data_IF_475295200179
#
_entry.id   IF_475295200179
#
_cell.length_a   1.000
_cell.length_b   1.000
_cell.length_c   1.000
_cell.angle_alpha   90.00
_cell.angle_beta   90.00
_cell.angle_gamma   90.00
#
_symmetry.space_group_name_H-M   'P 1'
#
loop_
_entity.id
_entity.type
_entity.pdbx_description
1 polymer ?
#
# COMPACT_ATOMS: atom_id res chain seq x y z
N UNK A 1 23.28 -5.83 -10.94
CA UNK A 1 22.07 -5.09 -11.35
C UNK A 1 22.21 -3.41 -11.75
N UNK A 2 21.51 -3.65 -13.01
CA UNK A 2 21.34 -1.88 -13.85
C UNK A 2 20.43 -0.62 -12.74
N UNK A 3 21.61 0.07 -12.69
CA UNK A 3 20.52 1.39 -11.77
C UNK A 3 19.83 1.90 -12.78
N UNK A 4 19.64 1.78 -13.75
CA UNK A 4 18.61 2.91 -14.82
C UNK A 4 17.35 1.96 -14.84
N UNK A 5 17.79 0.95 -14.86
CA UNK A 5 16.58 -0.40 -14.98
C UNK A 5 16.03 0.32 -13.42
N UNK A 6 16.44 -0.01 -12.39
CA UNK A 6 15.89 0.08 -11.02
C UNK A 6 14.97 1.20 -10.75
N UNK A 7 16.11 2.73 -11.36
CA UNK A 7 15.42 4.22 -11.17
C UNK A 7 13.65 4.07 -11.55
N UNK A 8 13.74 2.87 -12.86
CA UNK A 8 12.67 2.96 -13.85
C UNK A 8 11.51 2.02 -13.24
N UNK A 9 12.09 1.07 -12.40
CA UNK A 9 11.50 0.27 -11.69
C UNK A 9 10.68 0.50 -10.70
N UNK A 10 11.53 1.73 -9.40
CA UNK A 10 10.69 2.42 -8.65
C UNK A 10 10.05 3.16 -8.57
N UNK A 11 9.82 4.33 -9.85
CA UNK A 11 8.90 4.71 -9.99
C UNK A 11 7.48 4.61 -10.16
N UNK A 12 6.44 5.37 -9.11
CA UNK A 12 5.22 4.44 -9.06
C UNK A 12 4.41 5.38 -10.03
N UNK A 13 3.46 4.77 -10.96
CA UNK A 13 2.60 5.80 -11.84
C UNK A 13 1.44 6.78 -11.12
N UNK A 14 1.78 8.00 -11.17
CA UNK A 14 1.10 9.43 -10.19
C UNK A 14 -0.71 9.12 -10.24
N UNK A 15 -0.76 8.34 -11.42
CA UNK A 15 -2.31 8.52 -11.79
C UNK A 15 -2.77 7.51 -10.85
N UNK A 16 -2.22 6.56 -10.70
CA UNK A 16 -2.55 5.34 -10.04
C UNK A 16 -2.67 5.83 -7.97
N UNK A 17 -1.44 6.37 -8.22
CA UNK A 17 -0.97 7.19 -6.63
C UNK A 17 -1.84 8.29 -6.18
N UNK A 18 -2.56 8.85 -7.48
CA UNK A 18 -4.17 10.09 -7.01
C UNK A 18 -4.98 9.44 -6.70
N UNK A 19 -5.27 8.23 -7.99
CA UNK A 19 -6.50 7.29 -7.08
C UNK A 19 -6.55 6.52 -5.83
N UNK A 20 -5.34 6.02 -5.48
CA UNK A 20 -4.97 5.54 -3.31
C UNK A 20 -5.11 6.38 -2.99
N UNK A 21 -5.13 7.79 -3.31
CA UNK A 21 -5.12 9.25 -2.14
C UNK A 21 -6.43 9.26 -2.17
N UNK A 22 -7.29 9.56 -2.59
CA UNK A 22 -8.82 9.65 -3.21
C UNK A 22 -9.65 8.67 -2.31
N UNK A 23 -9.63 7.78 -2.64
CA UNK A 23 -10.12 6.71 -2.05
C UNK A 23 -9.92 6.44 -0.77
N UNK A 24 -8.15 6.77 -0.27
CA UNK A 24 -8.39 6.85 1.31
C UNK A 24 -8.80 8.16 1.87
N UNK A 25 -8.60 9.26 1.19
CA UNK A 25 -9.10 10.25 2.16
C UNK A 25 -10.87 10.30 2.02
N UNK A 26 -11.52 9.87 0.98
CA UNK A 26 -13.46 9.54 0.70
C UNK A 26 -13.35 8.64 2.10
N UNK A 27 -12.82 7.48 2.56
CA UNK A 27 -12.86 6.64 3.40
C UNK A 27 -12.57 7.57 5.24
N UNK A 28 -11.40 8.19 5.21
CA UNK A 28 -11.20 9.16 6.25
C UNK A 28 -12.46 9.98 6.70
N UNK A 29 -12.69 10.95 5.52
CA UNK A 29 -13.94 11.35 5.67
C UNK A 29 -15.46 11.11 6.21
N UNK A 30 -15.43 9.77 5.55
CA UNK A 30 -16.54 8.61 6.03
C UNK A 30 -16.57 8.53 7.66
N UNK A 31 -15.22 7.43 7.64
CA UNK A 31 -14.99 7.25 9.00
C UNK A 31 -14.61 8.40 10.05
N UNK A 32 -13.98 9.30 10.05
CA UNK A 32 -14.02 10.60 11.01
C UNK A 32 -15.23 11.45 10.96
N UNK A 33 -16.35 11.66 9.77
CA UNK A 33 -16.90 12.99 9.79
C UNK A 33 -18.33 12.04 9.68
N UNK A 34 -18.52 10.93 8.86
CA UNK A 34 -19.97 10.10 8.77
C UNK A 34 -20.11 9.75 9.97
N UNK A 35 -21.41 8.95 9.78
CA UNK A 35 -22.05 7.59 10.39
C UNK A 35 -21.73 6.44 10.28
N UNK A 36 -20.60 6.18 10.89
CA UNK A 36 -20.13 4.63 10.90
C UNK A 36 -20.08 4.36 12.36
N UNK A 37 -21.06 3.43 12.72
CA UNK A 37 -21.01 3.01 13.89
C UNK A 37 -20.74 1.16 14.22
N UNK A 38 -20.37 1.18 15.27
CA UNK A 38 -19.93 -0.34 15.77
C UNK A 38 -20.76 -0.75 17.25
N UNK A 39 -21.28 -1.50 16.98
CA UNK A 39 -21.68 -2.42 18.33
C UNK A 39 -20.79 -2.38 19.58
N UNK A 40 -20.04 -2.74 19.17
CA UNK A 40 -18.19 -3.25 19.72
C UNK A 40 -17.44 -1.60 20.63
N UNK A 41 -17.63 -1.75 21.69
CA UNK A 41 -16.51 -0.80 22.31
C UNK A 41 -15.84 -0.57 22.09
N UNK A 42 -14.64 0.76 21.68
CA UNK A 42 -13.96 1.25 20.92
C UNK A 42 -13.45 0.49 19.31
N UNK A 43 -14.47 -0.20 18.96
CA UNK A 43 -14.14 -0.55 17.45
C UNK A 43 -13.84 0.59 16.42
N UNK A 44 -14.53 1.32 16.15
CA UNK A 44 -14.28 2.81 15.05
C UNK A 44 -13.34 3.06 15.79
N UNK A 45 -12.92 3.53 16.91
CA UNK A 45 -11.41 4.20 17.23
C UNK A 45 -10.50 3.50 16.98
N UNK A 46 -10.57 1.66 17.16
CA UNK A 46 -9.13 1.30 16.25
C UNK A 46 -9.28 1.26 14.92
N UNK A 47 -10.47 1.06 14.19
CA UNK A 47 -10.50 1.06 12.98
C UNK A 47 -10.10 2.48 12.07
N UNK A 48 -10.42 3.87 12.98
CA UNK A 48 -10.22 5.22 11.79
C UNK A 48 -7.53 4.82 12.57
N UNK A 49 -7.78 4.40 13.36
CA UNK A 49 -6.41 4.24 13.65
C UNK A 49 -5.82 3.04 12.60
N UNK A 50 -6.32 2.42 12.34
CA UNK A 50 -5.80 1.28 11.39
C UNK A 50 -5.99 2.25 9.60
N UNK A 51 -6.95 2.34 9.70
CA UNK A 51 -6.66 3.62 8.20
C UNK A 51 -6.21 4.69 8.42
N UNK A 52 -5.66 4.96 9.38
CA UNK A 52 -4.32 6.31 9.03
C UNK A 52 -3.18 5.71 9.10
N UNK A 53 -3.11 4.54 9.86
CA UNK A 53 -1.50 3.94 9.00
C UNK A 53 -1.64 3.09 8.19
N UNK A 54 -2.72 2.91 6.92
CA UNK A 54 -2.75 2.61 5.65
C UNK A 54 -2.02 3.98 5.24
N UNK A 55 -2.81 5.13 5.51
CA UNK A 55 -2.03 6.56 4.74
C UNK A 55 -1.05 6.62 4.68
N UNK A 56 -0.45 6.45 6.05
CA UNK A 56 0.90 6.42 5.96
C UNK A 56 1.89 5.24 5.21
N UNK A 57 1.48 4.19 5.35
CA UNK A 57 2.27 3.10 4.63
C UNK A 57 2.40 3.73 2.98
N UNK A 58 1.15 4.15 2.67
CA UNK A 58 1.19 4.18 1.11
C UNK A 58 1.69 5.17 1.54
N UNK A 59 2.21 6.54 1.66
CA UNK A 59 3.26 7.56 1.44
C UNK A 59 4.37 6.81 1.75
N UNK A 60 4.96 6.10 2.06
CA UNK A 60 5.82 5.21 2.18
C UNK A 60 6.20 4.59 0.70
N UNK A 61 5.55 3.89 0.55
CA UNK A 61 5.24 3.14 -1.04
C UNK A 61 5.36 4.13 -2.28
N UNK A 62 4.95 5.63 -2.11
CA UNK A 62 5.53 6.29 -3.48
C UNK A 62 6.30 7.00 -2.78
N UNK A 63 7.09 7.06 -1.77
CA UNK A 63 8.22 7.94 -1.84
C UNK A 63 9.09 8.21 -2.53
N UNK A 64 10.01 9.19 -3.14
CA UNK A 64 11.15 9.72 -4.03
C UNK A 64 11.97 8.37 -3.24
N UNK A 65 12.76 7.55 -3.65
CA UNK A 65 13.60 6.64 -3.56
C UNK A 65 15.24 7.22 -4.66
N UNK A 66 15.27 8.06 -4.98
CA UNK A 66 16.38 8.66 -5.28
C UNK A 66 17.77 8.89 -4.42
N UNK A 67 17.41 9.32 -3.33
CA UNK A 67 18.42 9.43 -2.36
C UNK A 67 18.92 8.07 -1.54
N UNK A 68 18.76 7.05 -1.69
CA UNK A 68 19.30 5.73 -1.31
C UNK A 68 20.15 5.66 -2.46
N UNK A 69 21.83 5.41 -2.49
CA UNK A 69 22.34 5.38 -3.24
C UNK A 69 22.53 4.12 -3.83
N UNK A 70 22.65 2.98 -3.12
CA UNK A 70 22.95 1.55 -3.72
C UNK A 70 21.73 1.27 -4.62
N UNK A 71 21.28 0.81 -5.66
CA UNK A 71 20.36 0.04 -6.59
C UNK A 71 19.65 -0.93 -5.96
N UNK A 72 20.03 -1.96 -4.94
CA UNK A 72 19.49 -2.55 -4.38
C UNK A 72 18.77 -2.58 -3.10
N UNK A 73 19.59 -1.55 -2.49
CA UNK A 73 18.78 -1.30 -1.13
C UNK A 73 17.24 -0.17 -1.63
N UNK A 74 17.11 0.52 -3.46
CA UNK A 74 16.03 1.11 -3.44
C UNK A 74 14.98 0.57 -4.01
N UNK A 75 15.16 -1.07 -4.34
CA UNK A 75 14.04 -2.43 -4.61
C UNK A 75 13.80 -2.85 -2.98
N UNK A 76 15.23 -3.54 -2.23
CA UNK A 76 14.32 -3.24 -1.12
C UNK A 76 13.52 -2.43 -0.19
N UNK A 77 13.78 -1.39 0.02
CA UNK A 77 12.96 -0.42 0.36
C UNK A 77 11.57 -0.54 -0.15
N UNK A 78 11.49 -0.63 -1.48
CA UNK A 78 10.45 -0.03 -2.46
C UNK A 78 9.28 -1.47 -2.03
N UNK A 79 10.06 -2.87 -2.36
CA UNK A 79 9.35 -4.06 -1.63
C UNK A 79 9.26 -4.07 -0.23
N UNK A 80 9.88 -3.42 0.69
CA UNK A 80 9.36 -3.42 2.22
C UNK A 80 8.35 -2.60 2.26
N UNK A 81 8.06 -1.57 1.53
CA UNK A 81 6.79 -0.61 1.80
C UNK A 81 5.70 -1.23 1.05
N UNK A 82 5.74 -1.82 0.09
CA UNK A 82 4.76 -2.96 -0.27
C UNK A 82 3.99 -3.91 0.58
N UNK A 83 4.73 -4.58 1.16
CA UNK A 83 4.68 -5.57 2.20
C UNK A 83 3.80 -4.79 3.28
N UNK A 84 4.53 -3.73 4.07
CA UNK A 84 3.84 -3.07 4.67
C UNK A 84 2.89 -2.15 5.07
N UNK A 85 2.57 -1.75 3.36
CA UNK A 85 1.05 -1.17 3.20
C UNK A 85 -0.35 -2.76 3.11
N UNK A 86 0.54 -4.06 2.39
CA UNK A 86 -0.42 -5.25 2.37
C UNK A 86 -1.16 -5.67 3.99
N UNK A 87 -0.03 -5.70 4.71
CA UNK A 87 0.04 -5.61 5.69
C UNK A 87 -1.03 -4.86 6.71
N UNK A 88 -0.85 -3.25 6.79
CA UNK A 88 -1.26 -2.51 7.19
C UNK A 88 -3.28 -2.41 6.59
N UNK A 89 -3.23 -2.81 5.51
CA UNK A 89 -4.72 -2.65 4.52
C UNK A 89 -5.33 -3.87 5.44
N UNK A 90 -4.77 -5.32 5.38
CA UNK A 90 -5.35 -6.46 5.46
C UNK A 90 -5.68 -6.05 7.25
N UNK A 91 -4.87 -5.54 8.27
CA UNK A 91 -5.16 -5.09 9.52
C UNK A 91 -6.30 -4.06 9.87
N UNK A 92 -6.50 -3.36 8.68
CA UNK A 92 -7.71 -1.91 8.89
C UNK A 92 -8.68 -2.76 8.28
N UNK A 93 -8.49 -3.77 6.78
CA UNK A 93 -9.97 -4.74 7.15
C UNK A 93 -10.71 -5.56 8.16
N UNK A 94 -9.57 -6.21 8.73
CA UNK A 94 -10.07 -6.86 10.17
C UNK A 94 -10.84 -6.09 11.03
N UNK A 95 -10.00 -4.83 11.14
CA UNK A 95 -10.84 -3.51 12.16
C UNK A 95 -12.18 -2.84 11.85
N UNK A 96 -12.09 -3.06 10.46
CA UNK A 96 -13.80 -2.72 10.01
C UNK A 96 -14.35 -3.35 10.04
N UNK A 97 -14.30 -4.80 10.02
CA UNK A 97 -15.53 -5.77 10.13
C UNK A 97 -16.04 -5.56 11.47
N UNK A 98 -15.68 -4.82 12.05
CA UNK A 98 -16.55 -4.90 13.98
C UNK A 98 -17.41 -3.98 13.07
N UNK A 99 -17.12 -2.34 12.18
CA UNK A 99 -18.67 -1.68 12.26
C UNK A 99 -19.64 -2.21 11.50
N UNK A 100 -21.20 -2.01 12.32
CA UNK A 100 -22.35 -2.68 11.87
C UNK A 100 -23.04 -1.68 11.16
N UNK A 101 -22.74 -0.36 11.34
CA UNK A 101 -24.11 0.06 10.80
C UNK A 101 -24.46 1.81 10.76
N UNK A 102 -25.08 2.43 10.83
CA UNK A 102 -24.66 4.08 10.36
C UNK A 102 -25.38 4.11 8.99
N UNK A 103 -25.94 5.25 8.88
CA UNK A 103 -26.56 6.18 7.58
C UNK A 103 -25.04 6.01 6.32
N UNK A 104 -23.69 6.28 6.78
CA UNK A 104 -22.94 6.11 6.07
C UNK A 104 -22.29 4.90 5.32
N UNK A 105 -22.90 3.90 6.23
CA UNK A 105 -21.82 2.19 6.45
C UNK A 105 -22.16 1.51 4.83
N UNK A 106 -22.50 1.97 4.06
CA UNK A 106 -22.58 1.44 2.83
C UNK A 106 -21.97 2.09 1.83
N UNK A 107 -21.31 3.04 2.60
CA UNK A 107 -20.73 3.82 1.46
C UNK A 107 -19.57 3.38 1.80
N UNK A 108 -19.38 3.38 3.62
CA UNK A 108 -17.47 3.36 3.80
C UNK A 108 -17.25 1.80 3.30
N UNK A 109 -18.33 0.87 3.37
CA UNK A 109 -17.92 -0.71 3.08
C UNK A 109 -17.62 -0.80 1.56
N UNK A 110 -18.35 -0.01 0.53
CA UNK A 110 -17.96 -0.07 -0.99
C UNK A 110 -17.05 0.48 -1.36
N UNK A 111 -15.98 2.28 0.12
CA UNK A 111 -14.90 2.85 -0.19
C UNK A 111 -13.83 1.86 0.30
N UNK A 112 -13.97 0.69 1.05
CA UNK A 112 -12.83 -0.33 1.45
C UNK A 112 -12.78 -1.04 0.47
N UNK A 113 -14.13 -2.02 -0.41
CA UNK A 113 -13.48 -3.15 -1.15
C UNK A 113 -12.84 -1.88 -2.51
N UNK A 114 -13.45 -0.93 -2.84
CA UNK A 114 -12.54 0.06 -3.97
C UNK A 114 -10.81 0.08 -3.68
N UNK A 115 -10.73 0.56 -2.38
CA UNK A 115 -9.42 0.90 -2.14
C UNK A 115 -8.62 -0.56 -1.76
N UNK A 116 -9.13 -1.38 -1.58
CA UNK A 116 -8.94 -3.07 -1.53
C UNK A 116 -8.24 -3.07 -3.23
N UNK A 117 -9.13 -3.21 -3.95
CA UNK A 117 -9.34 -3.66 -5.41
C UNK A 117 -8.06 -2.89 -6.34
N UNK A 118 -8.30 -1.53 -5.77
CA UNK A 118 -7.23 -0.49 -6.58
C UNK A 118 -5.20 -1.16 -6.32
N UNK A 119 -5.71 -1.51 -4.72
CA UNK A 119 -3.95 -1.57 -4.58
C UNK A 119 -4.02 -3.23 -5.61
N UNK A 120 -4.38 -4.05 -4.85
CA UNK A 120 -4.34 -5.10 -5.71
C UNK A 120 -4.20 -5.45 -7.34
N UNK A 121 -4.92 -4.50 -7.84
CA UNK A 121 -4.70 -4.36 -9.72
C UNK A 121 -3.42 -4.10 -9.61
N UNK A 122 -2.20 -3.15 -9.21
CA UNK A 122 -1.23 -3.14 -9.62
C UNK A 122 -0.21 -3.62 -8.70
N UNK A 123 0.05 -3.98 -6.97
CA UNK A 123 0.54 -4.40 -6.05
C UNK A 123 1.71 -5.51 -6.39
N UNK A 124 0.51 -6.61 -6.73
CA UNK A 124 1.28 -7.92 -7.30
C UNK A 124 2.46 -8.03 -8.27
N UNK A 125 2.16 -7.03 -8.86
CA UNK A 125 2.61 -6.85 -10.32
C UNK A 125 4.48 -5.70 -9.71
N UNK A 126 4.10 -4.96 -9.41
CA UNK A 126 5.38 -4.04 -8.39
C UNK A 126 6.05 -5.24 -7.70
N UNK A 127 5.41 -5.86 -6.88
CA UNK A 127 5.98 -6.90 -6.07
C UNK A 127 7.00 -7.74 -6.84
N UNK A 128 6.07 -8.71 -7.78
CA UNK A 128 7.10 -9.51 -8.58
C UNK A 128 8.24 -8.66 -9.80
N UNK A 129 8.07 -7.59 -10.03
CA UNK A 129 9.00 -6.46 -10.88
C UNK A 129 10.36 -6.81 -9.56
N UNK A 130 10.04 -6.55 -8.49
CA UNK A 130 11.11 -5.75 -7.54
C UNK A 130 12.19 -7.12 -6.98
N UNK A 131 10.98 -8.06 -7.13
CA UNK A 131 11.37 -9.78 -6.63
C UNK A 131 12.53 -10.38 -7.85
N UNK A 132 12.12 -10.40 -8.74
CA UNK A 132 12.98 -10.43 -10.15
C UNK A 132 14.19 -9.59 -10.27
N UNK A 133 14.27 -8.11 -10.08
CA UNK A 133 15.36 -7.19 -9.70
C UNK A 133 16.13 -7.86 -8.79
N UNK A 134 15.97 -7.98 -7.85
CA UNK A 134 16.60 -8.57 -6.52
C UNK A 134 17.06 -9.91 -6.79
N UNK A 135 16.32 -10.88 -7.37
CA UNK A 135 16.96 -12.47 -7.97
C UNK A 135 17.84 -12.23 -8.99
N UNK A 136 17.57 -11.33 -10.08
CA UNK A 136 18.78 -11.02 -11.41
C UNK A 136 20.40 -11.08 -10.69
N UNK A 137 20.28 -10.52 -10.00
CA UNK A 137 21.72 -10.35 -9.25
C UNK A 137 22.61 -12.18 -8.90
N UNK A 138 21.67 -12.96 -8.52
CA UNK A 138 22.25 -14.08 -8.07
C UNK A 138 22.80 -14.35 -9.58
N UNK A 139 22.15 -14.32 -10.50
CA UNK A 139 22.30 -14.82 -11.96
C UNK A 139 23.65 -14.20 -12.52
N UNK A 140 23.96 -13.05 -12.45
CA UNK A 140 24.99 -12.41 -13.02
C UNK A 140 26.41 -12.56 -12.22
N UNK A 141 26.34 -12.90 -10.99
CA UNK A 141 27.29 -12.93 -10.38
C UNK A 141 28.00 -14.94 -10.78
N UNK A 142 26.89 -16.07 -10.95
CA UNK A 142 27.31 -17.32 -11.48
C UNK A 142 28.09 -17.16 -13.08
N UNK A 143 27.43 -16.57 -13.83
CA UNK A 143 28.16 -16.10 -15.16
C UNK A 143 29.50 -15.82 -15.32
N UNK A 144 29.58 -14.94 -14.21
CA UNK A 144 31.66 -14.16 -14.26
C UNK A 144 32.00 -15.42 -13.16
N UNK A 145 31.95 -16.37 -12.99
CA UNK A 145 32.92 -17.31 -12.57
C UNK A 145 32.82 -18.54 -13.26
N UNK A 146 32.05 -18.62 -14.40
CA UNK A 146 32.60 -19.46 -15.28
C UNK A 146 33.53 -19.54 -16.59
#
# INVERSE_FOLDING_TARGET
MDANEVAAAVIIDPVWSAQLRDHWLNLMALAVWGEVKSTRMGATSRMRKRLLEVGEKMRSLIADRTWIPHPREQVKNALGSAYSLKDALQQFERAAQDADGGADYPAFAAGVLALHQSLLAHLPDLENRWAGLLDSQYNEDEDDDA
#
